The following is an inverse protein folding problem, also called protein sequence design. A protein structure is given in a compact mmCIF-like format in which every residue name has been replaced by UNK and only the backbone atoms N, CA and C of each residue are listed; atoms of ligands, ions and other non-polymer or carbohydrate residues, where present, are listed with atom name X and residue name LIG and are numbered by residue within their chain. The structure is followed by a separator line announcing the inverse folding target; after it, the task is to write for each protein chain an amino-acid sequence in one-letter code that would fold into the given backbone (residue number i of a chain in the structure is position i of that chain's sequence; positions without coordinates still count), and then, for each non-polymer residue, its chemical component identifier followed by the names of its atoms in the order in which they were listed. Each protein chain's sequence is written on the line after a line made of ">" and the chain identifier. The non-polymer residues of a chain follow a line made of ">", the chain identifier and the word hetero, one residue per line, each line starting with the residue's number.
data_IF_791222323476
#
_entry.id   IF_791222323476
#
_cell.length_a   1.000
_cell.length_b   1.000
_cell.length_c   1.000
_cell.angle_alpha   90.00
_cell.angle_beta   90.00
_cell.angle_gamma   90.00
#
_symmetry.space_group_name_H-M   'P 1'
#
loop_
_entity.id
_entity.type
_entity.pdbx_description
1 polymer ?
#
# COMPACT_ATOMS: atom_id res chain seq x y z
N UNK A 1 16.08 5.20 -3.62
CA UNK A 1 15.79 3.66 -3.26
C UNK A 1 17.21 2.96 -3.54
N UNK A 2 17.19 1.71 -2.85
CA UNK A 2 17.83 1.16 -3.05
C UNK A 2 17.49 -0.60 -3.69
N UNK A 3 17.09 -0.74 -4.75
CA UNK A 3 16.63 -1.87 -5.42
C UNK A 3 17.41 -2.29 -5.84
N UNK A 4 17.46 -3.38 -5.20
CA UNK A 4 17.85 -5.26 -5.96
C UNK A 4 17.26 -6.01 -6.67
N UNK A 5 17.80 -6.63 -8.03
CA UNK A 5 16.81 -7.90 -8.79
C UNK A 5 17.45 -8.73 -7.55
N UNK A 6 16.48 -9.49 -7.46
CA UNK A 6 16.54 -10.99 -6.87
C UNK A 6 15.79 -12.08 -7.85
N UNK A 7 16.86 -13.30 -8.06
CA UNK A 7 15.59 -14.35 -8.68
C UNK A 7 14.45 -14.64 -7.94
N UNK A 8 13.52 -15.37 -8.63
CA UNK A 8 12.06 -15.24 -7.60
C UNK A 8 12.64 -16.33 -6.73
N UNK A 9 13.50 -17.26 -6.36
CA UNK A 9 13.31 -18.36 -5.85
C UNK A 9 14.31 -17.65 -4.37
N UNK A 10 15.12 -16.10 -4.50
CA UNK A 10 16.34 -15.78 -3.51
C UNK A 10 15.08 -14.55 -3.11
N UNK A 11 14.09 -14.29 -3.42
CA UNK A 11 13.32 -12.86 -3.15
C UNK A 11 12.72 -13.68 -1.72
N UNK A 12 12.33 -14.79 -1.76
CA UNK A 12 11.45 -15.26 -0.03
C UNK A 12 12.71 -15.11 1.09
N UNK A 13 13.12 -15.59 0.82
CA UNK A 13 14.88 -16.23 2.01
C UNK A 13 15.18 -14.68 2.16
N UNK A 14 15.28 -13.27 1.15
CA UNK A 14 15.95 -11.70 1.35
C UNK A 14 14.80 -11.10 2.54
N UNK A 15 13.71 -11.26 2.22
CA UNK A 15 12.65 -11.23 2.38
C UNK A 15 12.39 -11.56 4.01
N UNK A 16 12.37 -12.54 4.17
CA UNK A 16 12.53 -13.49 5.84
C UNK A 16 13.76 -13.05 6.29
N UNK A 17 14.63 -12.79 5.65
CA UNK A 17 15.94 -12.00 6.49
C UNK A 17 15.81 -10.90 7.14
N UNK A 18 15.10 -10.03 6.42
CA UNK A 18 14.90 -8.43 6.13
C UNK A 18 13.74 -8.38 7.78
N UNK A 19 12.67 -8.90 7.20
CA UNK A 19 12.01 -9.36 8.31
C UNK A 19 12.21 -9.61 9.64
N UNK A 20 13.04 -10.85 9.87
CA UNK A 20 13.34 -11.08 11.49
C UNK A 20 14.19 -10.00 11.61
N UNK A 21 15.36 -9.32 10.96
CA UNK A 21 15.69 -8.17 11.72
C UNK A 21 15.11 -6.84 12.02
N UNK A 22 13.94 -6.31 11.40
CA UNK A 22 12.83 -5.55 11.37
C UNK A 22 12.02 -5.54 12.76
N UNK A 23 11.48 -7.42 12.57
CA UNK A 23 10.61 -7.61 14.38
C UNK A 23 11.73 -7.59 15.37
N UNK A 24 13.07 -7.89 15.36
CA UNK A 24 13.97 -7.96 16.53
C UNK A 24 14.27 -6.32 16.99
N UNK A 25 14.40 -5.47 15.70
CA UNK A 25 14.73 -4.05 16.63
C UNK A 25 13.23 -3.48 16.76
N UNK A 26 12.02 -3.58 16.05
CA UNK A 26 11.17 -3.38 16.68
C UNK A 26 10.47 -3.70 18.13
N UNK A 27 10.66 -5.27 18.08
CA UNK A 27 10.82 -5.26 20.02
C UNK A 27 11.68 -5.05 20.62
N UNK A 28 13.02 -4.19 20.47
CA UNK A 28 13.86 -3.93 20.94
C UNK A 28 13.65 -1.97 21.06
N UNK A 29 12.83 -1.50 20.69
CA UNK A 29 12.62 -0.16 20.65
C UNK A 29 10.67 -0.37 21.85
N UNK A 30 10.33 -1.28 21.40
CA UNK A 30 9.14 -1.54 22.48
C UNK A 30 9.31 -1.71 23.76
N UNK A 31 10.69 -2.18 24.17
CA UNK A 31 10.92 -3.24 25.62
C UNK A 31 11.27 -1.52 26.05
N UNK A 32 11.95 -1.14 25.18
CA UNK A 32 13.03 -0.05 25.78
C UNK A 32 11.71 1.43 26.11
N UNK A 33 10.49 0.65 26.00
CA UNK A 33 9.07 2.31 25.76
C UNK A 33 9.27 2.82 24.75
N UNK A 34 9.78 3.06 23.79
CA UNK A 34 9.91 4.18 22.58
C UNK A 34 8.35 4.40 21.51
N UNK A 35 8.05 3.07 21.75
CA UNK A 35 6.73 2.98 21.24
C UNK A 35 5.09 3.41 21.82
N UNK A 36 5.50 3.47 23.22
CA UNK A 36 4.04 4.05 24.14
C UNK A 36 3.16 5.08 23.62
N UNK A 37 3.85 5.88 23.04
CA UNK A 37 2.96 7.43 22.37
C UNK A 37 2.60 7.41 21.04
N UNK A 38 3.21 6.67 20.35
CA UNK A 38 3.09 6.67 18.72
C UNK A 38 1.80 6.88 18.40
N UNK A 39 1.18 7.28 17.80
CA UNK A 39 -0.13 7.98 17.16
C UNK A 39 -0.46 7.39 16.25
N UNK A 40 0.61 7.74 14.91
CA UNK A 40 0.58 7.45 13.60
C UNK A 40 1.71 6.27 13.34
N UNK A 41 1.11 5.21 12.53
CA UNK A 41 2.42 4.51 11.54
C UNK A 41 2.36 4.22 10.45
N UNK A 42 3.13 4.67 9.67
CA UNK A 42 3.39 4.35 8.06
C UNK A 42 4.08 3.60 7.53
N UNK A 43 3.53 2.51 6.86
CA UNK A 43 4.49 1.72 6.32
C UNK A 43 4.53 1.67 4.49
N UNK A 44 5.98 2.35 4.36
CA UNK A 44 6.26 2.89 3.20
C UNK A 44 7.27 2.11 2.81
N UNK A 45 7.61 2.59 1.37
CA UNK A 45 8.78 1.96 0.59
C UNK A 45 8.31 1.57 -0.59
N UNK A 46 8.73 0.79 -1.50
CA UNK A 46 9.13 0.13 -2.90
C UNK A 46 7.15 -0.17 -3.01
N UNK A 47 6.87 -1.24 -2.52
CA UNK A 47 5.55 -1.93 -2.38
C UNK A 47 5.39 -2.93 -1.40
N UNK A 48 5.10 -2.19 -0.33
CA UNK A 48 4.72 -3.24 1.36
C UNK A 48 3.81 -4.19 1.31
N UNK A 49 2.72 -4.62 0.53
CA UNK A 49 2.08 -5.06 0.59
C UNK A 49 2.69 -6.47 -0.63
N UNK A 50 3.45 -6.65 -1.12
CA UNK A 50 4.02 -7.32 -1.52
C UNK A 50 5.12 -8.49 -0.46
N UNK A 51 4.82 -8.03 0.73
CA UNK A 51 5.24 -8.53 1.97
C UNK A 51 4.30 -9.93 2.23
N UNK A 52 3.31 -9.41 1.84
CA UNK A 52 1.88 -10.88 2.44
C UNK A 52 1.92 -10.98 3.94
N UNK A 53 1.97 -12.13 4.68
CA UNK A 53 2.00 -12.39 5.64
C UNK A 53 3.09 -11.34 6.88
N UNK A 54 3.94 -11.21 5.96
CA UNK A 54 5.50 -10.76 7.12
C UNK A 54 4.54 -9.53 7.35
N UNK A 55 4.46 -8.74 6.71
CA UNK A 55 3.10 -7.26 6.60
C UNK A 55 2.44 -7.71 7.31
N UNK A 56 1.59 -8.59 7.99
CA UNK A 56 0.84 -8.86 8.52
C UNK A 56 1.19 -9.24 10.41
N UNK A 57 2.35 -9.93 9.85
CA UNK A 57 2.59 -10.02 11.20
C UNK A 57 3.55 -8.67 12.01
N UNK A 58 3.86 -8.00 11.28
CA UNK A 58 4.82 -6.75 11.33
C UNK A 58 3.52 -6.19 12.38
N UNK A 59 2.50 -6.01 11.49
CA UNK A 59 1.55 -4.88 12.24
C UNK A 59 0.92 -5.97 13.51
N UNK A 60 0.79 -6.81 13.75
CA UNK A 60 0.32 -7.60 15.05
C UNK A 60 1.79 -7.35 16.02
N UNK A 61 2.66 -7.11 15.58
CA UNK A 61 3.95 -6.84 15.92
C UNK A 61 3.75 -5.23 17.04
N UNK A 62 3.50 -4.59 15.97
CA UNK A 62 3.39 -2.94 16.40
C UNK A 62 2.72 -2.94 17.13
N UNK A 63 1.01 -3.75 17.16
CA UNK A 63 0.06 -3.24 17.66
C UNK A 63 -0.09 -4.03 18.91
N UNK A 64 1.37 -4.45 19.87
CA UNK A 64 1.42 -4.90 20.80
C UNK A 64 2.09 -3.92 21.88
N UNK A 65 2.87 -3.27 20.82
CA UNK A 65 3.28 -2.11 21.59
C UNK A 65 2.42 -0.65 21.68
N UNK A 66 1.82 -0.23 20.40
CA UNK A 66 1.18 0.87 20.48
C UNK A 66 -0.23 0.62 19.79
N UNK A 67 -1.48 1.33 19.84
CA UNK A 67 -2.32 1.28 19.57
C UNK A 67 -2.57 3.00 18.70
N UNK A 68 -2.29 2.99 17.37
CA UNK A 68 -2.06 4.24 16.30
C UNK A 68 -3.71 4.67 15.83
N UNK A 69 -4.13 5.82 16.07
CA UNK A 69 -5.23 6.51 15.39
C UNK A 69 -5.09 5.88 14.02
N UNK A 70 -4.17 6.01 13.61
CA UNK A 70 -3.55 5.89 11.95
C UNK A 70 -2.70 4.70 11.58
N UNK A 71 -3.20 3.81 11.09
CA UNK A 71 -1.80 3.00 10.72
C UNK A 71 -2.27 2.56 9.07
N UNK A 72 -1.29 3.09 8.56
CA UNK A 72 -1.50 2.98 6.71
C UNK A 72 -0.26 2.29 6.57
N UNK A 73 -0.74 1.06 5.29
CA UNK A 73 0.22 0.71 4.40
C UNK A 73 0.20 1.27 3.35
N UNK A 74 1.32 1.73 2.23
CA UNK A 74 1.39 1.52 0.56
C UNK A 74 0.78 0.10 0.10
N UNK A 75 0.12 0.07 -1.08
CA UNK A 75 0.04 -1.07 -1.99
C UNK A 75 0.03 -0.67 -3.22
N UNK A 76 0.21 -1.47 -4.58
CA UNK A 76 -0.29 -1.55 -5.48
C UNK A 76 -1.59 -2.47 -5.51
N UNK A 77 -2.39 -2.02 -6.76
CA UNK A 77 -3.89 -2.56 -7.06
C UNK A 77 -3.27 -4.48 -7.26
N UNK A 78 -2.40 -4.69 -7.66
CA UNK A 78 -1.80 -5.75 -7.91
C UNK A 78 -1.60 -7.00 -7.25
N UNK A 79 -0.84 -6.14 -6.08
CA UNK A 79 -0.38 -6.93 -4.63
C UNK A 79 -1.10 -6.92 -4.16
N UNK A 80 -2.80 -6.34 -4.11
CA UNK A 80 -3.38 -6.13 -2.90
C UNK A 80 -4.68 -7.75 -3.03
N UNK A 81 -4.67 -8.32 -2.58
CA UNK A 81 -5.73 -9.46 -2.99
C UNK A 81 -6.64 -9.68 -2.16
N UNK A 82 -8.17 -10.13 -2.37
CA UNK A 82 -8.97 -10.24 -1.46
C UNK A 82 -8.67 -10.96 0.39
N UNK A 83 -7.48 -11.82 0.02
CA UNK A 83 -7.44 -11.94 1.22
C UNK A 83 -6.64 -11.33 2.28
N UNK A 84 -5.20 -10.92 1.82
CA UNK A 84 -4.54 -9.68 2.24
C UNK A 84 -5.08 -8.82 2.80
N UNK A 85 -6.18 -7.97 2.33
CA UNK A 85 -6.89 -6.84 3.04
C UNK A 85 -7.64 -6.97 4.00
N UNK A 86 -8.64 -8.02 3.94
CA UNK A 86 -9.26 -8.56 5.25
C UNK A 86 -7.91 -8.17 6.46
N UNK A 87 -6.92 -9.62 6.50
CA UNK A 87 -5.84 -9.90 7.24
C UNK A 87 -5.01 -8.76 7.58
N UNK A 88 -4.75 -7.72 6.61
CA UNK A 88 -4.27 -6.22 7.32
C UNK A 88 -4.81 -5.36 8.26
N UNK A 89 -6.50 -5.81 8.15
CA UNK A 89 -7.49 -4.66 8.87
C UNK A 89 -7.24 -5.40 10.20
N UNK A 90 -7.60 -6.80 10.71
CA UNK A 90 -7.65 -7.94 11.96
C UNK A 90 -6.02 -7.48 12.43
N UNK A 91 -4.37 -7.27 11.06
CA UNK A 91 -3.54 -7.42 12.39
C UNK A 91 -3.74 -5.58 13.48
N UNK A 92 -4.67 -4.83 12.52
CA UNK A 92 -4.70 -3.03 12.91
C UNK A 92 -4.49 -2.23 12.40
N UNK A 93 -4.18 -2.58 10.79
CA UNK A 93 -4.11 -1.57 9.54
C UNK A 93 -5.17 -1.11 9.14
N UNK A 94 -5.24 0.21 9.80
CA UNK A 94 -6.92 1.80 9.34
C UNK A 94 -6.89 2.00 8.28
N UNK A 95 -5.47 2.10 7.66
CA UNK A 95 -5.87 2.75 6.04
C UNK A 95 -5.08 2.05 5.06
N UNK A 96 -5.67 2.07 3.87
CA UNK A 96 -4.18 1.76 2.39
C UNK A 96 -3.77 2.61 1.60
N UNK A 97 -2.84 3.00 1.65
CA UNK A 97 -2.58 4.35 0.08
C UNK A 97 -2.59 3.40 -1.20
N UNK A 98 -3.45 3.60 -1.93
CA UNK A 98 -3.09 2.58 -2.73
C UNK A 98 -2.76 3.27 -4.40
N UNK A 99 -2.00 3.19 -4.95
CA UNK A 99 -1.01 3.39 -6.29
C UNK A 99 -1.62 2.97 -7.23
N UNK A 100 -2.72 4.10 -7.50
CA UNK A 100 -3.95 3.76 -8.28
C UNK A 100 -3.19 4.61 -9.98
N UNK A 101 -2.49 5.67 -9.79
CA UNK A 101 -1.60 6.51 -10.86
C UNK A 101 -3.04 7.30 -11.77
N UNK A 102 -3.33 6.77 -12.68
CA UNK A 102 -4.89 6.49 -14.03
C UNK A 102 -5.29 5.98 -13.84
N UNK A 103 -6.64 6.02 -14.33
CA UNK A 103 -7.37 5.20 -14.98
C UNK A 103 -7.27 4.64 -16.35
N UNK A 104 -6.29 5.20 -17.12
CA UNK A 104 -5.79 4.99 -18.34
C UNK A 104 -4.93 3.58 -18.54
N UNK A 105 -5.54 2.89 -19.33
CA UNK A 105 -4.23 1.61 -19.70
C UNK A 105 -3.32 2.13 -20.29
N UNK A 106 -3.77 2.97 -20.96
CA UNK A 106 -1.75 3.28 -22.01
C UNK A 106 -1.14 3.88 -21.03
N UNK A 107 -1.59 5.40 -20.45
CA UNK A 107 -0.90 6.00 -19.07
C UNK A 107 -0.42 4.97 -18.55
N UNK A 108 -1.26 3.68 -17.91
CA UNK A 108 -0.40 2.73 -16.54
C UNK A 108 0.59 2.30 -17.62
N UNK A 109 0.45 1.33 -18.85
CA UNK A 109 1.30 0.70 -20.03
C UNK A 109 2.92 1.75 -19.96
N UNK A 110 2.59 3.51 -19.93
CA UNK A 110 3.49 3.92 -20.44
C UNK A 110 4.55 4.02 -19.36
N UNK A 111 3.97 4.21 -18.05
CA UNK A 111 4.66 3.97 -16.65
C UNK A 111 5.27 2.61 -16.20
N UNK A 112 5.20 1.60 -16.61
CA UNK A 112 5.53 0.51 -16.49
C UNK A 112 4.58 -0.03 -15.86
N UNK A 113 3.31 0.56 -14.98
CA UNK A 113 1.83 -0.36 -14.60
C UNK A 113 2.06 -1.83 -15.02
N UNK A 114 1.64 -2.84 -14.52
CA UNK A 114 1.01 -4.22 -14.68
C UNK A 114 -0.76 -4.07 -14.42
N UNK A 115 -0.97 -3.52 -13.54
CA UNK A 115 -2.48 -3.67 -13.56
C UNK A 115 -2.91 -2.71 -14.48
N UNK A 116 -4.42 -2.57 -14.74
CA UNK A 116 -5.41 -2.41 -15.53
C UNK A 116 -6.24 -1.00 -14.38
N UNK A 117 -6.92 -0.15 -15.34
CA UNK A 117 -8.24 0.32 -14.39
C UNK A 117 -8.95 -0.73 -13.81
N UNK A 118 -9.26 -1.56 -14.38
CA UNK A 118 -10.71 -2.41 -14.19
C UNK A 118 -9.85 -3.64 -12.44
N UNK A 119 -8.59 -3.39 -12.63
CA UNK A 119 -7.77 -4.05 -11.56
C UNK A 119 -7.49 -3.21 -10.54
N UNK A 120 -7.67 -1.57 -10.67
CA UNK A 120 -7.43 -0.52 -9.87
C UNK A 120 -8.84 -0.24 -9.26
N UNK A 121 -9.94 -0.31 -9.99
CA UNK A 121 -11.35 0.16 -9.63
C UNK A 121 -11.61 -1.38 -7.96
N UNK A 122 -11.38 -2.37 -9.00
CA UNK A 122 -11.17 -3.54 -7.46
C UNK A 122 -10.53 -3.46 -6.75
N UNK A 123 -9.24 -3.00 -6.30
CA UNK A 123 -8.46 -2.89 -5.39
C UNK A 123 -9.21 -1.73 -4.75
N UNK A 124 -9.77 -0.53 -5.18
CA UNK A 124 -10.24 0.11 -3.70
C UNK A 124 -11.58 -0.50 -3.41
N UNK A 125 -12.40 -1.34 -4.06
CA UNK A 125 -13.59 -1.89 -3.36
C UNK A 125 -12.94 -3.28 -2.12
N UNK A 126 -12.00 -3.72 -2.83
CA UNK A 126 -11.19 -4.81 -1.81
C UNK A 126 -11.12 -4.08 -0.26
N UNK A 127 -10.15 -2.94 -0.64
CA UNK A 127 -10.21 -1.93 0.42
C UNK A 127 -11.57 -1.70 1.41
N UNK A 128 -12.25 -1.38 0.74
CA UNK A 128 -13.39 -0.64 1.76
C UNK A 128 -14.31 -2.07 2.18
N UNK A 129 -14.56 -2.91 1.44
CA UNK A 129 -14.84 -4.32 2.11
C UNK A 129 -14.30 -4.97 3.42
N UNK A 130 -13.07 -4.58 3.59
CA UNK A 130 -12.35 -4.94 4.69
C UNK A 130 -12.46 -4.27 5.88
N UNK A 131 -13.26 -3.50 5.26
CA UNK A 131 -13.51 -1.89 6.77
C UNK A 131 -12.36 -1.08 6.85
N UNK A 132 -11.54 -1.21 5.96
CA UNK A 132 -9.86 0.16 5.52
C UNK A 132 -10.41 1.24 4.82
N UNK A 133 -9.93 2.26 5.45
CA UNK A 133 -9.93 3.83 4.57
C UNK A 133 -8.80 3.54 3.80
N UNK A 134 -9.13 3.89 2.02
CA UNK A 134 -9.00 3.68 0.94
C UNK A 134 -8.00 5.25 0.52
N UNK A 135 -6.67 5.82 0.46
CA UNK A 135 -6.42 7.04 -0.25
C UNK A 135 -5.78 6.03 -1.31
N UNK A 136 -6.17 7.25 -2.35
CA UNK A 136 -5.50 6.77 -3.62
C UNK A 136 -4.32 7.99 -4.10
N UNK A 137 -4.05 7.31 -4.41
CA UNK A 137 -2.59 7.97 -5.38
C UNK A 137 -2.41 7.85 -6.76
N UNK A 138 -2.54 9.23 -7.17
CA UNK A 138 -2.99 9.80 -8.55
C UNK A 138 -1.79 10.30 -8.98
N UNK A 139 -0.94 10.16 -10.52
CA UNK A 139 -0.24 10.93 -11.06
C UNK A 139 -0.61 12.03 -12.57
N UNK A 140 -0.21 13.16 -12.37
CA UNK A 140 -0.57 14.18 -13.55
C UNK A 140 0.65 14.31 -14.16
N UNK A 141 0.03 14.61 -15.24
CA UNK A 141 1.69 14.90 -16.52
C UNK A 141 2.30 13.70 -16.86
N UNK A 142 1.37 12.61 -17.04
CA UNK A 142 2.29 10.90 -17.74
C UNK A 142 1.96 11.14 -19.22
N UNK A 143 3.33 10.52 -19.43
CA UNK A 143 3.72 10.72 -20.85
C UNK A 143 1.84 10.55 -21.68
N UNK A 144 1.67 10.77 -22.80
CA UNK A 144 0.18 11.28 -23.25
C UNK A 144 -0.34 11.22 -22.42
N UNK A 145 -0.67 11.79 -21.57
CA UNK A 145 -1.88 12.05 -20.42
C UNK A 145 -2.21 13.37 -21.38
N UNK A 146 -3.75 13.45 -21.25
CA UNK A 146 -4.62 14.47 -21.63
C UNK A 146 -5.71 15.22 -20.71
N UNK A 147 -6.08 16.03 -20.57
CA UNK A 147 -7.01 16.49 -19.93
C UNK A 147 -8.28 15.88 -20.02
N UNK A 148 -8.50 15.37 -20.89
CA UNK A 148 -10.01 14.13 -20.78
C UNK A 148 -9.54 13.21 -20.07
N UNK A 149 -8.35 12.61 -20.72
CA UNK A 149 -8.25 11.47 -19.99
C UNK A 149 -8.11 10.99 -18.12
N UNK A 150 -7.21 12.68 -18.18
CA UNK A 150 -7.08 12.80 -16.66
C UNK A 150 -8.82 13.37 -16.10
N UNK A 151 -9.38 14.27 -16.66
CA UNK A 151 -10.66 13.98 -16.41
C UNK A 151 -11.78 12.77 -16.21
N UNK A 152 -11.16 11.70 -16.89
CA UNK A 152 -12.08 10.72 -16.76
C UNK A 152 -11.39 9.74 -15.92
N UNK A 153 -9.99 10.00 -15.59
CA UNK A 153 -9.46 9.45 -14.33
C UNK A 153 -10.21 10.10 -12.83
N UNK A 154 -10.23 11.22 -13.04
CA UNK A 154 -10.70 12.20 -12.04
C UNK A 154 -12.15 11.32 -11.53
N UNK A 155 -12.97 11.50 -12.70
CA UNK A 155 -14.29 10.83 -12.37
C UNK A 155 -14.62 9.27 -12.11
N UNK A 156 -13.72 8.38 -12.79
CA UNK A 156 -13.87 7.52 -11.85
C UNK A 156 -13.11 6.86 -11.10
N UNK A 157 -12.26 7.84 -10.62
CA UNK A 157 -12.23 7.60 -8.75
C UNK A 157 -13.10 7.66 -8.11
N UNK A 158 -13.35 9.22 -8.31
CA UNK A 158 -14.76 9.94 -7.22
C UNK A 158 -16.02 8.92 -6.93
N UNK A 159 -16.16 8.31 -7.94
CA UNK A 159 -17.51 6.93 -7.82
C UNK A 159 -17.46 6.35 -7.25
N UNK A 160 -15.98 5.93 -7.62
CA UNK A 160 -15.35 4.71 -6.25
C UNK A 160 -15.35 5.19 -4.95
N UNK A 161 -15.80 6.36 -4.57
CA UNK A 161 -15.91 6.65 -3.43
C UNK A 161 -14.51 6.54 -2.50
N UNK A 162 -13.16 6.62 -2.57
CA UNK A 162 -12.41 6.64 -1.83
C UNK A 162 -12.15 8.00 -0.09
N UNK A 163 -11.68 7.48 0.44
CA UNK A 163 -11.43 8.54 1.73
C UNK A 163 -10.66 9.61 1.49
N UNK A 164 -9.74 9.28 0.64
CA UNK A 164 -9.02 10.16 0.36
C UNK A 164 -8.64 10.33 -1.12
N UNK A 165 -7.71 10.94 -1.78
CA UNK A 165 -7.19 11.29 -3.00
C UNK A 165 -5.57 11.95 -2.37
N UNK A 166 -4.57 11.63 -3.23
CA UNK A 166 -3.16 12.47 -3.46
C UNK A 166 -3.04 12.15 -4.71
N UNK A 167 -2.70 13.42 -4.92
CA UNK A 167 -2.14 14.11 -6.33
C UNK A 167 -0.53 14.42 -6.64
N UNK A 168 0.39 13.92 -7.74
CA UNK A 168 1.41 14.30 -7.68
C UNK A 168 2.05 14.37 -9.12
N UNK A 169 2.18 15.63 -9.35
CA UNK A 169 2.94 15.76 -10.86
C UNK A 169 4.51 14.53 -11.43
N UNK A 170 4.31 14.05 -12.47
CA UNK A 170 5.60 13.71 -12.63
C UNK A 170 6.47 14.41 -13.20
#
# INVERSE_FOLDING_TARGET
>A
FDSRSFAPCDLDAALDAYFEQLYARLDAFGNAGALRQIRTVYVGGGTPSLAGERLVELARRISMWCKPVEFTCEANPESLTAELAPALAEAGFTRISLGVQTLDNIELAAIGRIHDANRALAAIATVKDAGLDVSCDLMCGLPGQTAASWQCTLDGVLAAAPHHVSVYPL
#
